data_IF_255757748193
#
_entry.id   IF_255757748193
#
_cell.length_a   1.000
_cell.length_b   1.000
_cell.length_c   1.000
_cell.angle_alpha   90.00
_cell.angle_beta   90.00
_cell.angle_gamma   90.00
#
_symmetry.space_group_name_H-M   'P 1'
#
loop_
_entity.id
_entity.type
_entity.pdbx_description
1 polymer ?
#
# COMPACT_ATOMS: atom_id res chain seq x y z
N UNK A 1 6.84 42.54 -36.93
CA UNK A 1 6.85 41.74 -35.58
C UNK A 1 6.03 40.59 -35.92
N UNK A 2 6.74 39.59 -36.14
CA UNK A 2 6.19 38.09 -36.50
C UNK A 2 5.82 38.08 -35.12
N UNK A 3 4.57 37.76 -34.65
CA UNK A 3 4.17 36.95 -33.55
C UNK A 3 4.59 34.95 -34.03
N UNK A 4 5.33 34.62 -33.85
CA UNK A 4 5.65 33.55 -33.92
C UNK A 4 4.56 32.27 -32.65
N UNK A 5 3.68 32.11 -33.71
CA UNK A 5 2.95 31.17 -33.12
C UNK A 5 3.30 29.94 -32.81
N UNK A 6 4.04 29.79 -31.94
CA UNK A 6 4.47 28.23 -31.59
C UNK A 6 3.41 27.54 -31.27
N UNK A 7 3.40 26.27 -32.18
CA UNK A 7 2.77 25.29 -32.00
C UNK A 7 2.95 24.33 -31.13
N UNK A 8 2.10 24.50 -29.36
CA UNK A 8 2.76 23.97 -28.28
C UNK A 8 1.99 22.78 -29.15
N UNK A 9 2.51 21.29 -29.28
CA UNK A 9 2.62 20.19 -29.77
C UNK A 9 2.46 19.69 -28.35
N UNK A 10 0.90 19.66 -27.78
CA UNK A 10 0.77 18.83 -26.61
C UNK A 10 1.15 17.22 -26.73
N UNK A 11 1.86 16.79 -27.87
CA UNK A 11 2.31 15.16 -28.26
C UNK A 11 3.31 14.99 -27.77
N UNK A 12 3.61 15.60 -25.89
CA UNK A 12 4.75 14.84 -24.84
C UNK A 12 4.28 13.68 -25.07
N UNK A 13 4.81 12.66 -26.00
CA UNK A 13 4.81 11.62 -25.33
C UNK A 13 3.89 10.83 -24.00
N UNK A 14 2.55 10.36 -24.57
CA UNK A 14 1.48 9.60 -23.55
C UNK A 14 2.65 8.04 -23.14
N UNK A 15 3.27 8.33 -22.01
CA UNK A 15 4.39 7.34 -21.23
C UNK A 15 3.20 6.73 -20.29
N UNK A 16 3.68 5.37 -20.05
CA UNK A 16 3.14 4.63 -19.68
C UNK A 16 2.94 5.37 -18.06
N UNK A 17 3.50 6.60 -17.40
CA UNK A 17 3.85 6.97 -16.27
C UNK A 17 3.15 7.84 -16.37
N UNK A 18 2.49 9.01 -17.57
CA UNK A 18 1.32 9.96 -17.12
C UNK A 18 0.00 9.18 -17.53
N UNK A 19 0.01 8.52 -18.41
CA UNK A 19 -0.95 7.48 -18.40
C UNK A 19 -1.50 7.25 -16.58
N UNK A 20 -0.40 6.45 -16.19
CA UNK A 20 -0.97 6.13 -14.81
C UNK A 20 -1.40 7.24 -13.66
N UNK A 21 -0.68 8.58 -13.81
CA UNK A 21 -1.21 9.80 -13.29
C UNK A 21 -1.99 10.03 -13.42
N UNK A 22 -2.79 10.13 -14.32
CA UNK A 22 -3.99 10.58 -14.82
C UNK A 22 -4.46 9.93 -13.78
N UNK A 23 -4.70 8.71 -14.77
CA UNK A 23 -5.65 7.48 -13.57
C UNK A 23 -5.69 7.80 -11.63
N UNK A 24 -4.84 8.13 -11.69
CA UNK A 24 -4.70 8.64 -10.27
C UNK A 24 -5.37 9.91 -9.92
N UNK A 25 -5.29 10.74 -10.67
CA UNK A 25 -5.68 12.30 -10.44
C UNK A 25 -7.10 11.82 -10.67
N UNK A 26 -8.05 11.55 -11.82
CA UNK A 26 -9.33 11.00 -11.94
C UNK A 26 -9.83 10.19 -10.46
N UNK A 27 -9.12 9.25 -9.96
CA UNK A 27 -9.74 8.57 -8.86
C UNK A 27 -9.37 9.67 -7.76
N UNK A 28 -8.27 10.05 -7.22
CA UNK A 28 -8.39 11.21 -6.23
C UNK A 28 -9.99 12.34 -6.40
N UNK A 29 -10.15 12.77 -7.69
CA UNK A 29 -11.28 13.74 -7.87
C UNK A 29 -12.94 13.32 -7.68
N UNK A 30 -12.33 11.86 -7.55
CA UNK A 30 -13.61 11.00 -7.85
C UNK A 30 -13.90 11.24 -6.56
N UNK A 31 -13.13 10.14 -5.12
CA UNK A 31 -13.00 10.24 -4.35
C UNK A 31 -13.47 11.96 -3.68
N UNK A 32 -13.60 12.64 -3.77
CA UNK A 32 -13.65 14.13 -3.57
C UNK A 32 -15.06 14.51 -4.68
N UNK A 33 -15.90 14.28 -5.23
CA UNK A 33 -16.75 14.34 -5.50
C UNK A 33 -16.45 15.29 -7.33
N UNK A 34 -15.95 15.61 -7.30
CA UNK A 34 -14.81 16.77 -8.20
C UNK A 34 -14.83 16.20 -9.60
N UNK A 35 -15.51 15.14 -9.69
CA UNK A 35 -15.49 14.05 -11.15
C UNK A 35 -16.83 14.70 -12.07
N UNK A 36 -16.99 14.76 -13.09
CA UNK A 36 -18.10 14.42 -14.03
C UNK A 36 -18.84 13.43 -14.36
N UNK A 37 -20.28 13.48 -14.49
CA UNK A 37 -20.49 11.96 -14.56
C UNK A 37 -20.40 10.99 -16.13
N UNK A 38 -19.86 11.51 -16.91
CA UNK A 38 -19.23 10.16 -17.83
C UNK A 38 -17.85 10.11 -16.80
N UNK A 39 -16.86 10.65 -16.42
CA UNK A 39 -15.65 10.43 -15.63
C UNK A 39 -15.84 9.42 -14.17
N UNK A 40 -17.24 9.20 -13.55
CA UNK A 40 -17.35 8.26 -12.67
C UNK A 40 -17.97 7.35 -13.08
N UNK A 41 -18.36 6.91 -14.48
CA UNK A 41 -18.44 5.47 -15.06
C UNK A 41 -17.23 5.24 -15.55
N UNK A 42 -16.53 5.53 -16.08
CA UNK A 42 -14.90 5.31 -16.48
C UNK A 42 -14.33 4.75 -15.07
N UNK A 43 -14.19 5.40 -13.75
CA UNK A 43 -13.61 4.98 -12.78
C UNK A 43 -14.10 3.57 -11.99
N UNK A 44 -15.92 3.75 -12.24
CA UNK A 44 -16.26 2.70 -11.87
C UNK A 44 -16.21 1.08 -12.21
N UNK A 45 -16.16 1.33 -14.34
CA UNK A 45 -15.47 0.20 -14.85
C UNK A 45 -14.05 -0.13 -14.48
N UNK A 46 -13.15 0.77 -14.46
CA UNK A 46 -11.64 0.61 -14.22
C UNK A 46 -11.98 -0.57 -12.57
N UNK A 47 -12.40 0.18 -11.36
CA UNK A 47 -12.23 -0.49 -10.35
C UNK A 47 -13.29 -1.43 -10.13
N UNK A 48 -14.25 -2.03 -11.46
CA UNK A 48 -14.67 -3.56 -11.39
C UNK A 48 -13.29 -4.16 -12.54
N UNK A 49 -12.80 -3.75 -13.02
CA UNK A 49 -11.54 -4.63 -13.77
C UNK A 49 -10.47 -4.52 -13.39
N UNK A 50 -9.63 -3.74 -12.55
CA UNK A 50 -8.47 -3.20 -11.40
C UNK A 50 -8.56 -3.80 -9.99
N UNK A 51 -8.35 -4.51 -9.21
CA UNK A 51 -8.22 -5.39 -8.35
C UNK A 51 -7.04 -4.32 -7.51
N UNK A 52 -6.28 -3.77 -8.15
CA UNK A 52 -5.04 -3.08 -7.51
C UNK A 52 -5.85 -1.74 -7.32
N UNK A 53 -6.16 -0.98 -8.18
CA UNK A 53 -7.15 0.06 -8.33
C UNK A 53 -8.12 0.70 -7.10
N UNK A 54 -8.58 -0.65 -7.45
CA UNK A 54 -10.20 -1.09 -5.90
C UNK A 54 -9.06 -1.26 -4.27
N UNK A 55 -7.91 -1.53 -4.63
CA UNK A 55 -7.11 -1.53 -3.15
C UNK A 55 -6.96 -0.66 -2.66
N UNK A 56 -6.40 0.45 -3.51
CA UNK A 56 -5.92 1.83 -3.23
C UNK A 56 -7.25 2.52 -2.84
N UNK A 57 -8.10 2.68 -3.64
CA UNK A 57 -9.68 3.24 -3.34
C UNK A 57 -9.96 2.94 -1.93
N UNK A 58 -9.83 1.74 -1.86
CA UNK A 58 -10.06 1.36 -0.28
C UNK A 58 -9.10 1.55 0.77
N UNK A 59 -7.67 1.93 0.91
CA UNK A 59 -6.86 2.23 1.80
C UNK A 59 -7.64 3.68 2.01
N UNK A 60 -7.32 4.90 1.25
CA UNK A 60 -7.88 5.91 1.13
C UNK A 60 -9.37 6.27 1.62
N UNK A 61 -9.99 5.26 1.59
CA UNK A 61 -11.18 5.17 2.08
C UNK A 61 -11.20 5.11 3.75
N UNK A 62 -10.13 3.84 4.00
CA UNK A 62 -9.89 3.63 5.29
C UNK A 62 -9.14 4.78 6.05
N UNK A 63 -8.16 5.48 5.83
CA UNK A 63 -7.46 6.77 5.71
C UNK A 63 -8.52 7.34 6.16
N UNK A 64 -9.34 8.05 5.47
CA UNK A 64 -10.60 9.00 5.65
C UNK A 64 -11.29 8.35 6.87
N UNK A 65 -11.58 7.50 6.59
CA UNK A 65 -12.84 7.19 7.72
C UNK A 65 -11.70 6.95 9.16
N UNK A 66 -11.01 6.88 9.42
CA UNK A 66 -9.59 7.03 10.88
C UNK A 66 -9.66 8.11 11.29
N UNK A 67 -9.78 9.58 10.13
CA UNK A 67 -9.29 10.99 10.28
C UNK A 67 -11.05 11.11 10.92
N UNK A 68 -12.07 10.95 10.22
CA UNK A 68 -13.16 11.39 11.04
C UNK A 68 -13.52 10.66 12.43
N UNK A 69 -12.83 9.36 12.48
CA UNK A 69 -13.57 8.71 13.73
C UNK A 69 -12.17 8.89 14.81
N UNK A 70 -11.46 10.17 14.32
CA UNK A 70 -10.20 10.79 15.41
C UNK A 70 -11.40 11.48 16.73
N UNK A 71 -10.70 10.94 17.77
CA UNK A 71 -11.60 11.62 18.98
C UNK A 71 -10.78 12.94 19.25
N UNK A 72 -11.90 13.88 18.81
CA UNK A 72 -11.43 15.10 19.02
C UNK A 72 -11.26 15.35 20.48
N UNK A 73 -10.07 16.01 21.31
CA UNK A 73 -9.85 15.94 22.13
C UNK A 73 -10.95 17.35 22.87
N UNK A 74 -12.12 16.92 24.03
CA UNK A 74 -12.87 17.53 24.82
C UNK A 74 -12.40 18.82 25.01
N UNK A 75 -13.24 19.98 24.36
CA UNK A 75 -13.14 21.65 25.16
C UNK A 75 -13.28 21.96 26.60
N UNK A 76 -12.07 21.99 27.33
CA UNK A 76 -11.37 22.08 28.44
C UNK A 76 -10.17 21.21 29.18
N UNK A 77 -10.31 19.79 28.23
CA UNK A 77 -8.91 19.33 28.73
C UNK A 77 -7.18 19.80 28.98
N UNK A 78 -6.87 20.13 30.37
CA UNK A 78 -5.14 20.55 30.50
C UNK A 78 -4.68 19.63 29.47
N UNK A 79 -3.64 20.19 29.05
CA UNK A 79 -2.60 19.81 28.17
C UNK A 79 -1.50 18.32 28.88
N UNK A 80 -1.71 18.75 30.12
CA UNK A 80 -1.30 17.63 30.87
C UNK A 80 -1.75 16.24 31.11
N UNK A 81 -2.94 16.28 31.17
CA UNK A 81 -4.16 15.46 31.00
C UNK A 81 -4.20 14.35 29.63
N UNK A 82 -4.43 15.61 29.06
CA UNK A 82 -4.26 14.73 27.40
C UNK A 82 -2.59 14.24 26.83
N UNK A 83 -1.54 15.32 27.39
CA UNK A 83 -0.41 14.15 27.01
C UNK A 83 -0.74 12.07 27.79
N UNK A 84 -1.05 12.42 28.91
CA UNK A 84 -1.21 11.64 30.02
C UNK A 84 -1.91 10.02 28.83
N UNK A 85 -3.38 10.98 28.50
CA UNK A 85 -4.07 10.35 28.10
C UNK A 85 -3.53 9.61 26.46
N UNK A 86 -2.69 10.29 25.91
CA UNK A 86 -2.15 9.72 24.59
C UNK A 86 -1.36 8.57 24.53
N UNK A 87 -0.08 8.82 25.66
CA UNK A 87 0.90 8.07 26.39
C UNK A 87 0.35 6.62 26.91
N UNK A 88 -0.57 6.58 27.71
CA UNK A 88 -1.41 5.87 28.02
C UNK A 88 -1.74 4.69 26.92
N UNK A 89 -2.86 5.37 25.81
CA UNK A 89 -3.18 4.68 24.57
C UNK A 89 -2.33 4.17 23.82
N UNK A 90 -1.07 5.10 23.36
CA UNK A 90 0.26 4.63 22.77
C UNK A 90 0.72 3.49 23.25
N UNK A 91 1.03 3.28 24.43
CA UNK A 91 1.72 2.16 25.04
C UNK A 91 0.24 0.87 25.35
N UNK A 92 -0.90 1.04 25.45
CA UNK A 92 -1.62 0.48 25.25
C UNK A 92 -1.64 -0.33 23.83
N UNK A 93 -1.57 0.52 22.64
CA UNK A 93 -1.07 -0.25 21.40
C UNK A 93 0.09 -0.79 21.12
N UNK A 94 1.06 -0.38 21.64
CA UNK A 94 2.30 -1.23 21.38
C UNK A 94 2.18 -2.53 21.77
N UNK A 95 1.99 -2.88 23.26
CA UNK A 95 1.67 -3.81 23.96
C UNK A 95 1.19 -4.83 23.26
N UNK A 96 -0.11 -4.31 22.70
CA UNK A 96 -1.12 -5.63 21.76
C UNK A 96 -0.60 -5.69 20.76
N UNK A 97 0.50 -4.94 19.85
CA UNK A 97 1.22 -5.65 18.85
C UNK A 97 2.10 -6.19 18.61
N UNK A 98 3.01 -5.57 20.12
CA UNK A 98 4.50 -7.43 20.37
C UNK A 98 3.24 -8.69 20.92
N UNK A 99 2.61 -8.70 22.04
CA UNK A 99 1.92 -10.16 21.92
C UNK A 99 1.84 -10.89 20.90
N UNK A 100 0.94 -10.34 19.34
CA UNK A 100 1.16 -11.02 18.51
C UNK A 100 2.48 -11.15 17.20
N UNK A 101 3.71 -10.57 17.84
CA UNK A 101 4.59 -10.84 16.64
C UNK A 101 5.45 -11.85 16.75
N UNK A 102 4.90 -12.76 18.76
CA UNK A 102 6.31 -13.11 19.51
C UNK A 102 5.90 -14.99 18.62
N UNK A 103 6.16 -15.76 17.55
CA UNK A 103 5.93 -16.84 17.51
C UNK A 103 6.46 -16.44 15.78
N UNK A 104 7.68 -16.20 15.27
CA UNK A 104 8.48 -16.38 14.07
C UNK A 104 9.58 -16.27 14.21
N UNK A 105 10.78 -17.18 14.69
CA UNK A 105 11.98 -17.00 14.47
C UNK A 105 12.49 -18.18 14.80
N UNK A 106 12.24 -19.32 14.91
CA UNK A 106 12.95 -20.97 15.10
C UNK A 106 12.05 -22.03 13.98
N UNK A 107 11.17 -21.91 14.16
CA UNK A 107 10.38 -23.13 12.95
C UNK A 107 10.83 -22.87 11.07
N UNK A 108 10.73 -21.57 10.90
CA UNK A 108 11.19 -21.19 9.71
C UNK A 108 12.21 -21.78 9.18
N UNK A 109 13.40 -20.92 10.19
CA UNK A 109 14.95 -21.52 10.23
C UNK A 109 15.33 -22.89 10.12
N UNK A 110 14.59 -23.52 10.79
CA UNK A 110 14.98 -24.81 11.05
C UNK A 110 14.10 -25.35 9.66
N UNK A 111 13.16 -24.94 9.02
CA UNK A 111 12.35 -25.71 7.89
C UNK A 111 13.87 -25.89 6.86
N UNK A 112 13.74 -23.97 6.36
CA UNK A 112 14.86 -23.82 5.44
C UNK A 112 16.01 -24.28 5.83
N UNK A 113 16.73 -24.97 6.62
CA UNK A 113 18.21 -25.78 7.03
C UNK A 113 17.98 -27.17 6.76
N UNK A 114 16.70 -27.79 6.74
CA UNK A 114 16.69 -29.05 6.60
C UNK A 114 16.23 -29.31 4.93
N UNK A 115 15.45 -28.57 4.23
CA UNK A 115 14.91 -28.55 2.49
C UNK A 115 17.00 -28.17 2.36
N UNK A 116 17.85 -27.21 2.93
CA UNK A 116 18.79 -27.08 2.30
C UNK A 116 19.89 -28.43 2.42
N UNK A 117 19.99 -29.32 3.65
CA UNK A 117 20.93 -30.33 3.65
C UNK A 117 20.19 -31.55 2.81
N UNK A 118 19.02 -31.47 2.66
CA UNK A 118 18.43 -32.37 1.69
C UNK A 118 18.68 -32.13 0.43
N UNK A 119 19.06 -30.97 0.08
CA UNK A 119 19.24 -30.95 -1.88
C UNK A 119 21.34 -31.24 -1.64
N UNK A 120 21.60 -31.22 -0.73
CA UNK A 120 23.10 -31.20 -0.31
C UNK A 120 23.61 -32.61 -0.74
N UNK A 121 22.82 -33.35 0.07
CA UNK A 121 23.03 -34.56 -0.01
C UNK A 121 22.91 -35.87 -1.19
N UNK A 122 22.54 -34.89 -2.28
CA UNK A 122 22.67 -35.32 -3.46
C UNK A 122 23.21 -35.96 -4.45
N UNK A 123 24.40 -36.20 -4.41
CA UNK A 123 25.16 -36.63 -4.96
C UNK A 123 26.10 -37.90 -4.54
N UNK A 124 25.83 -39.12 -4.87
CA UNK A 124 26.95 -40.15 -5.15
C UNK A 124 27.47 -40.61 -6.29
N UNK A 125 28.36 -40.66 -6.36
CA UNK A 125 29.45 -40.78 -7.68
C UNK A 125 30.19 -41.85 -7.46
N UNK A 126 29.12 -43.18 -7.57
CA UNK A 126 30.10 -44.08 -7.50
C UNK A 126 28.90 -45.33 -8.35
N UNK A 127 28.52 -45.27 -10.05
CA UNK A 127 28.56 -45.94 -10.64
C UNK A 127 29.55 -45.80 -12.14
N UNK A 128 30.56 -45.45 -12.39
CA UNK A 128 31.19 -45.58 -13.75
C UNK A 128 32.63 -46.90 -13.15
N UNK A 129 32.82 -48.04 -13.83
CA UNK A 129 34.01 -48.70 -14.21
C UNK A 129 34.33 -49.73 -12.90
N UNK A 130 34.27 -50.86 -12.82
CA UNK A 130 34.69 -51.99 -13.38
C UNK A 130 34.23 -53.78 -14.05
N UNK A 131 34.82 -53.71 -15.35
CA UNK A 131 35.01 -55.05 -15.83
C UNK A 131 34.45 -56.51 -14.79
#
# INVERSE_FOLDING_TARGET
MQSESHPEHDDILQTPESIERSRYELLSAYLDQETTAAERHQVEQWLAEDPELGATYRQWLRLRSQWQTMPTPSPGATPTVLTHQVFKKLHRRTQRTLIWSGTRSRLCLWLLFLELCWRAHGDSPLSSAVF
#
